data_IF_783851850067
#
_entry.id   IF_783851850067
#
_cell.length_a   1.000
_cell.length_b   1.000
_cell.length_c   1.000
_cell.angle_alpha   90.00
_cell.angle_beta   90.00
_cell.angle_gamma   90.00
#
_symmetry.space_group_name_H-M   'P 1'
#
loop_
_entity.id
_entity.type
_entity.pdbx_description
1 polymer ?
#
# COMPACT_ATOMS: atom_id res chain seq x y z
N UNK A 1 -127.63 -72.41 13.65
CA UNK A 1 -127.55 -70.96 12.86
C UNK A 1 -126.15 -70.74 13.41
N UNK A 2 -125.66 -70.29 12.21
CA UNK A 2 -124.07 -69.53 11.85
C UNK A 2 -123.61 -68.58 12.77
N UNK A 3 -122.45 -68.32 13.53
CA UNK A 3 -121.69 -66.75 13.59
C UNK A 3 -120.17 -67.59 13.41
N UNK A 4 -119.52 -67.37 12.05
CA UNK A 4 -118.43 -67.48 11.87
C UNK A 4 -118.05 -65.77 12.84
N UNK A 5 -116.33 -66.32 12.89
CA UNK A 5 -115.79 -65.14 13.85
C UNK A 5 -114.70 -65.09 12.84
N UNK A 6 -114.36 -63.70 12.41
CA UNK A 6 -113.48 -62.95 11.59
C UNK A 6 -112.61 -62.70 12.37
N UNK A 7 -111.25 -63.62 12.21
CA UNK A 7 -109.84 -62.99 12.35
C UNK A 7 -109.43 -62.11 11.79
N UNK A 8 -108.87 -60.49 12.10
CA UNK A 8 -108.59 -59.96 11.86
C UNK A 8 -106.67 -59.61 12.14
N UNK A 9 -106.37 -60.21 11.15
CA UNK A 9 -104.71 -60.17 10.96
C UNK A 9 -104.21 -58.71 11.26
N UNK A 10 -103.14 -58.58 12.29
CA UNK A 10 -102.97 -57.53 12.25
C UNK A 10 -101.62 -57.52 11.09
N UNK A 11 -101.38 -56.14 10.02
CA UNK A 11 -100.55 -56.20 8.94
C UNK A 11 -98.96 -55.97 9.96
N UNK A 12 -98.58 -56.95 9.24
CA UNK A 12 -97.40 -57.54 9.59
C UNK A 12 -96.42 -55.95 9.82
N UNK A 13 -95.48 -55.07 10.58
CA UNK A 13 -94.74 -54.28 10.75
C UNK A 13 -93.41 -54.35 10.12
N UNK A 14 -93.43 -54.52 8.56
CA UNK A 14 -92.26 -54.50 7.79
C UNK A 14 -91.69 -53.73 8.96
N UNK A 15 -90.25 -54.41 9.08
CA UNK A 15 -89.10 -53.71 10.31
C UNK A 15 -88.10 -53.64 8.88
N UNK A 16 -87.93 -52.43 9.15
CA UNK A 16 -86.94 -51.76 7.80
C UNK A 16 -85.47 -51.76 8.29
N UNK A 17 -85.10 -52.89 7.48
CA UNK A 17 -83.35 -53.26 7.74
C UNK A 17 -82.70 -52.40 8.39
N UNK A 18 -82.04 -51.89 9.42
CA UNK A 18 -80.91 -50.97 9.46
C UNK A 18 -79.62 -51.26 9.46
N UNK A 19 -79.91 -52.30 8.46
CA UNK A 19 -78.01 -52.23 7.50
C UNK A 19 -77.45 -51.63 7.14
N UNK A 20 -78.33 -51.07 6.23
CA UNK A 20 -77.75 -49.19 5.56
C UNK A 20 -76.81 -48.44 6.48
N UNK A 21 -77.78 -48.41 7.97
CA UNK A 21 -76.99 -46.91 8.89
C UNK A 21 -76.33 -48.09 9.85
N UNK A 22 -75.70 -49.00 9.86
CA UNK A 22 -74.91 -49.63 10.55
C UNK A 22 -73.13 -49.67 9.38
N UNK A 23 -73.56 -49.78 7.75
CA UNK A 23 -72.37 -49.59 6.81
C UNK A 23 -72.21 -48.29 6.88
N UNK A 24 -72.78 -46.95 7.09
CA UNK A 24 -72.62 -46.05 7.18
C UNK A 24 -71.85 -45.65 7.95
N UNK A 25 -72.05 -45.70 8.73
CA UNK A 25 -71.31 -45.89 10.70
C UNK A 25 -70.14 -46.22 10.15
N UNK A 26 -69.90 -47.59 9.54
CA UNK A 26 -68.63 -48.14 9.39
C UNK A 26 -67.61 -47.33 8.81
N UNK A 27 -67.99 -46.80 7.37
CA UNK A 27 -67.33 -45.94 6.72
C UNK A 27 -67.19 -44.72 6.82
N UNK A 28 -68.19 -44.47 8.06
CA UNK A 28 -67.78 -43.14 8.70
C UNK A 28 -66.34 -43.22 9.59
N UNK A 29 -66.42 -44.42 10.32
CA UNK A 29 -65.40 -44.34 10.89
C UNK A 29 -63.85 -44.44 10.14
N UNK A 30 -63.90 -45.38 9.31
CA UNK A 30 -62.90 -45.49 8.60
C UNK A 30 -62.29 -44.00 7.50
N UNK A 31 -63.13 -43.32 7.43
CA UNK A 31 -62.95 -41.80 6.91
C UNK A 31 -62.23 -41.24 7.88
N UNK A 32 -62.95 -41.28 9.62
CA UNK A 32 -62.42 -40.32 10.48
C UNK A 32 -60.82 -41.14 10.70
N UNK A 33 -60.94 -42.28 10.75
CA UNK A 33 -59.49 -42.72 11.32
C UNK A 33 -58.01 -42.17 9.74
N UNK A 34 -58.75 -42.24 8.97
CA UNK A 34 -57.89 -41.40 7.66
C UNK A 34 -57.38 -40.07 7.46
N UNK A 35 -58.65 -39.18 8.09
CA UNK A 35 -58.62 -37.77 8.70
C UNK A 35 -57.50 -37.73 9.90
N UNK A 36 -57.49 -38.57 11.05
CA UNK A 36 -57.25 -38.64 12.11
C UNK A 36 -55.02 -38.59 11.76
N UNK A 37 -54.61 -39.93 10.71
CA UNK A 37 -53.53 -39.81 10.18
C UNK A 37 -52.87 -38.67 9.51
N UNK A 38 -53.64 -38.03 8.83
CA UNK A 38 -53.46 -37.32 7.58
C UNK A 38 -53.36 -35.98 9.24
N UNK A 39 -53.93 -35.49 9.80
CA UNK A 39 -54.12 -34.49 10.57
C UNK A 39 -52.30 -34.98 11.66
N UNK A 40 -52.03 -36.01 11.68
CA UNK A 40 -51.31 -36.01 12.78
C UNK A 40 -49.68 -36.19 11.55
N UNK A 41 -49.80 -36.44 10.35
CA UNK A 41 -48.88 -36.17 9.32
C UNK A 41 -49.02 -34.60 9.21
N UNK A 42 -49.48 -34.16 9.01
CA UNK A 42 -49.73 -32.59 8.96
C UNK A 42 -49.22 -31.79 10.14
N UNK A 43 -49.16 -32.61 11.29
CA UNK A 43 -48.54 -31.37 12.54
C UNK A 43 -46.94 -31.88 12.63
N UNK A 44 -46.70 -32.81 12.33
CA UNK A 44 -45.51 -33.13 11.92
C UNK A 44 -44.42 -32.33 11.09
N UNK A 45 -45.46 -32.23 9.77
CA UNK A 45 -44.89 -31.62 8.85
C UNK A 45 -44.63 -29.72 9.15
N UNK A 46 -46.33 -29.34 10.24
CA UNK A 46 -45.77 -28.04 10.21
C UNK A 46 -44.52 -27.51 11.58
N UNK A 47 -44.25 -28.93 12.10
CA UNK A 47 -43.41 -28.91 13.24
C UNK A 47 -42.09 -28.98 12.32
N UNK A 48 -41.75 -29.55 11.63
CA UNK A 48 -40.61 -29.71 10.79
C UNK A 48 -40.55 -28.32 10.13
N UNK A 49 -41.54 -27.58 9.14
CA UNK A 49 -41.08 -25.91 8.83
C UNK A 49 -40.85 -24.92 9.98
N UNK A 50 -41.53 -25.02 11.20
CA UNK A 50 -41.27 -24.21 12.41
C UNK A 50 -39.57 -24.48 12.94
N UNK A 51 -39.05 -25.52 13.19
CA UNK A 51 -37.58 -26.20 13.00
C UNK A 51 -36.77 -25.17 12.32
N UNK A 52 -36.97 -25.31 10.98
CA UNK A 52 -36.57 -24.99 9.79
C UNK A 52 -36.33 -23.53 10.04
N UNK A 53 -37.30 -22.61 10.16
CA UNK A 53 -37.47 -21.34 9.97
C UNK A 53 -36.89 -21.05 11.24
N UNK A 54 -36.75 -21.30 12.26
CA UNK A 54 -35.83 -21.37 13.74
C UNK A 54 -34.21 -20.92 13.14
N UNK A 55 -33.97 -22.18 12.40
CA UNK A 55 -32.79 -22.27 11.77
C UNK A 55 -32.56 -21.16 11.08
N UNK A 56 -33.56 -20.63 10.01
CA UNK A 56 -33.17 -19.45 9.17
C UNK A 56 -32.84 -18.36 10.05
N UNK A 57 -33.36 -18.03 11.39
CA UNK A 57 -33.36 -16.86 11.64
C UNK A 57 -32.45 -16.40 12.70
N UNK A 58 -31.75 -18.06 13.25
CA UNK A 58 -30.71 -18.43 13.89
C UNK A 58 -29.17 -17.80 12.37
N UNK A 59 -29.41 -17.91 11.42
CA UNK A 59 -28.10 -17.83 10.31
C UNK A 59 -28.42 -16.02 10.17
N UNK A 60 -29.55 -15.56 10.23
CA UNK A 60 -29.96 -14.38 9.66
C UNK A 60 -29.09 -13.33 10.58
N UNK A 61 -29.36 -13.69 12.45
CA UNK A 61 -28.24 -12.94 13.31
C UNK A 61 -27.06 -13.22 13.45
N UNK A 62 -26.50 -14.66 12.59
CA UNK A 62 -24.88 -14.50 12.33
C UNK A 62 -24.83 -13.67 10.87
N UNK A 63 -25.69 -13.70 10.26
CA UNK A 63 -25.15 -12.74 8.71
C UNK A 63 -25.00 -11.07 9.14
N UNK A 64 -26.04 -10.56 10.54
CA UNK A 64 -26.37 -9.05 10.76
C UNK A 64 -24.72 -8.98 11.41
N UNK A 65 -24.22 -10.01 12.53
CA UNK A 65 -22.68 -10.21 12.89
C UNK A 65 -21.79 -9.81 12.18
N UNK A 66 -21.70 -10.39 10.87
CA UNK A 66 -20.77 -10.12 9.52
C UNK A 66 -21.12 -8.97 9.69
N UNK A 67 -22.26 -8.61 8.48
CA UNK A 67 -22.13 -7.03 8.48
C UNK A 67 -21.94 -6.21 9.47
N UNK A 68 -22.12 -6.45 10.76
CA UNK A 68 -21.34 -5.69 11.53
C UNK A 68 -19.65 -5.42 11.52
N UNK A 69 -19.07 -6.29 11.40
CA UNK A 69 -17.51 -6.44 11.24
C UNK A 69 -16.79 -6.00 9.80
N UNK A 70 -17.83 -6.30 8.65
CA UNK A 70 -17.72 -5.69 7.10
C UNK A 70 -17.99 -4.59 7.79
N UNK A 71 -18.97 -3.64 8.48
CA UNK A 71 -18.75 -2.19 8.88
C UNK A 71 -17.56 -1.41 9.52
N UNK A 72 -17.00 -2.28 10.44
CA UNK A 72 -15.90 -2.15 11.10
C UNK A 72 -14.44 -2.05 10.72
N UNK A 73 -14.68 -3.08 9.54
CA UNK A 73 -13.52 -3.09 8.45
C UNK A 73 -13.48 -2.28 7.66
N UNK A 74 -14.12 -1.86 6.65
CA UNK A 74 -14.67 -0.22 6.49
C UNK A 74 -14.35 0.74 7.14
N UNK A 75 -14.38 1.07 8.31
CA UNK A 75 -13.98 2.51 9.23
C UNK A 75 -12.41 1.80 9.46
N UNK A 76 -11.56 0.90 9.64
CA UNK A 76 -10.43 0.88 9.56
C UNK A 76 -9.39 0.90 8.40
N UNK A 77 -10.47 0.68 7.13
CA UNK A 77 -9.59 1.00 5.79
C UNK A 77 -9.69 2.60 5.40
N UNK A 78 -10.79 3.56 6.14
CA UNK A 78 -11.08 4.71 5.94
C UNK A 78 -9.79 5.73 6.87
N UNK A 79 -9.72 5.10 8.09
CA UNK A 79 -8.83 5.52 8.82
C UNK A 79 -7.19 4.91 8.49
N UNK A 80 -6.65 4.08 7.62
CA UNK A 80 -5.89 3.79 7.31
C UNK A 80 -5.65 5.08 5.95
N UNK A 81 -6.67 4.92 5.09
CA UNK A 81 -6.63 5.67 3.84
C UNK A 81 -6.31 7.34 4.42
N UNK A 82 -6.87 7.80 5.71
CA UNK A 82 -6.84 9.11 6.29
C UNK A 82 -4.65 9.42 6.52
N UNK A 83 -4.32 8.01 7.24
CA UNK A 83 -3.09 8.01 7.71
C UNK A 83 -2.28 7.99 6.34
N UNK A 84 -2.71 7.43 5.06
CA UNK A 84 -1.80 7.27 4.20
C UNK A 84 -1.74 8.83 3.43
N UNK A 85 -2.74 9.61 3.36
CA UNK A 85 -2.75 11.04 3.19
C UNK A 85 -1.58 11.70 3.67
N UNK A 86 -1.53 11.58 5.09
CA UNK A 86 -0.52 12.14 5.92
C UNK A 86 0.98 11.63 5.56
N UNK A 87 1.51 10.54 5.34
CA UNK A 87 2.61 10.05 4.91
C UNK A 87 3.02 10.78 3.31
N UNK A 88 2.01 11.21 2.43
CA UNK A 88 1.84 11.80 1.05
C UNK A 88 2.09 12.93 1.50
N UNK A 89 2.01 13.92 2.13
CA UNK A 89 1.99 15.29 2.79
C UNK A 89 3.86 15.08 3.12
N UNK A 90 4.16 14.33 3.80
CA UNK A 90 5.75 14.33 4.44
C UNK A 90 6.29 13.64 3.34
N UNK A 91 6.13 13.23 2.68
CA UNK A 91 6.97 12.54 1.02
C UNK A 91 7.33 14.08 0.60
N UNK A 92 5.84 14.82 0.39
CA UNK A 92 5.89 16.15 -0.51
C UNK A 92 6.56 16.88 0.21
N UNK A 93 6.80 17.54 1.81
CA UNK A 93 7.66 18.55 2.33
C UNK A 93 9.35 17.55 2.21
N UNK A 94 9.42 16.84 2.34
CA UNK A 94 10.52 16.23 2.22
C UNK A 94 11.28 16.31 0.89
N UNK A 95 10.42 15.99 -0.25
CA UNK A 95 10.77 16.31 -2.13
C UNK A 95 11.16 18.15 -1.64
N UNK A 96 10.28 18.39 -1.35
CA UNK A 96 10.94 19.88 -1.54
C UNK A 96 11.92 20.41 -0.53
N UNK A 97 12.20 20.15 0.45
CA UNK A 97 13.52 20.61 1.41
C UNK A 97 14.38 20.16 0.76
N UNK A 98 14.64 18.55 -0.08
CA UNK A 98 15.62 18.06 -0.88
C UNK A 98 15.47 18.92 -2.29
N UNK A 99 14.79 19.27 -3.26
CA UNK A 99 14.84 20.14 -3.46
C UNK A 99 15.35 21.34 -3.66
N UNK A 100 15.47 21.75 -2.48
CA UNK A 100 15.85 23.41 -2.20
C UNK A 100 17.34 23.10 -1.70
N UNK A 101 18.02 22.22 -1.03
CA UNK A 101 19.22 21.41 -0.70
C UNK A 101 20.27 21.14 -2.44
N UNK A 102 19.54 20.79 -3.27
CA UNK A 102 19.71 20.63 -4.55
C UNK A 102 20.36 21.51 -5.08
N UNK A 103 19.18 22.56 -5.30
CA UNK A 103 19.61 24.02 -5.89
C UNK A 103 20.75 24.71 -5.07
N UNK A 104 20.94 24.96 -3.41
CA UNK A 104 22.19 25.38 -3.18
C UNK A 104 23.46 24.65 -3.37
N UNK A 105 23.41 22.75 -3.38
CA UNK A 105 24.55 22.75 -4.05
C UNK A 105 25.01 22.98 -5.79
N UNK A 106 23.88 22.83 -6.44
CA UNK A 106 24.34 23.81 -7.45
C UNK A 106 24.75 24.70 -7.62
N UNK A 107 24.43 25.92 -6.73
CA UNK A 107 24.96 27.23 -6.96
C UNK A 107 26.47 27.16 -6.09
N UNK A 108 26.99 26.16 -5.30
CA UNK A 108 28.02 26.08 -4.67
C UNK A 108 28.72 25.26 -5.72
N UNK A 109 28.08 24.53 -6.47
CA UNK A 109 29.39 24.08 -7.78
C UNK A 109 29.29 24.84 -9.21
N UNK A 110 28.67 25.96 -9.18
CA UNK A 110 28.65 27.25 -9.89
C UNK A 110 30.02 27.76 -9.60
N UNK A 111 29.86 28.32 -7.93
CA UNK A 111 30.84 28.84 -7.37
C UNK A 111 32.52 27.97 -7.37
N UNK A 112 32.28 26.94 -7.34
CA UNK A 112 33.67 25.90 -7.33
C UNK A 112 34.01 26.06 -8.69
N UNK A 113 33.76 25.99 -9.97
CA UNK A 113 33.64 26.14 -11.21
C UNK A 113 34.47 27.56 -11.58
N UNK A 114 33.99 28.86 -11.32
CA UNK A 114 34.75 30.25 -10.98
C UNK A 114 35.89 29.69 -10.74
N UNK A 115 36.18 29.41 -9.40
CA UNK A 115 36.85 29.78 -8.59
C UNK A 115 38.14 28.57 -8.93
N UNK A 116 37.93 27.38 -10.05
CA UNK A 116 38.90 26.47 -10.77
C UNK A 116 39.22 27.50 -11.65
N UNK A 117 38.39 28.20 -12.45
CA UNK A 117 38.86 28.81 -13.27
C UNK A 117 39.54 30.07 -13.28
N UNK A 118 39.33 30.61 -12.24
CA UNK A 118 40.51 31.78 -11.61
C UNK A 118 41.82 31.39 -11.39
N UNK A 119 42.17 29.51 -11.03
CA UNK A 119 43.07 28.77 -10.50
C UNK A 119 43.63 28.89 -11.66
N UNK A 120 43.12 28.32 -12.73
CA UNK A 120 43.66 28.08 -13.88
C UNK A 120 44.61 28.86 -14.95
N UNK A 121 43.88 30.72 -14.59
CA UNK A 121 44.49 31.69 -15.44
C UNK A 121 45.60 31.97 -14.19
N UNK A 122 45.62 32.08 -12.78
CA UNK A 122 46.50 32.34 -12.20
C UNK A 122 48.19 31.37 -12.24
N UNK A 123 47.60 30.09 -12.46
CA UNK A 123 48.70 29.32 -13.05
C UNK A 123 49.79 29.50 -14.13
N UNK A 124 48.67 29.90 -15.20
CA UNK A 124 48.76 30.49 -16.41
C UNK A 124 50.18 31.70 -16.48
N UNK A 125 49.73 32.42 -15.48
CA UNK A 125 50.31 33.76 -15.07
C UNK A 125 51.89 33.32 -14.24
N UNK A 126 51.71 32.24 -12.99
CA UNK A 126 52.79 31.42 -13.19
C UNK A 126 53.76 31.64 -13.83
N UNK A 127 53.42 30.50 -14.67
CA UNK A 127 54.02 29.66 -15.78
C UNK A 127 54.97 30.89 -16.86
N UNK A 128 54.34 32.00 -17.27
CA UNK A 128 54.71 33.02 -17.74
C UNK A 128 56.28 33.79 -17.04
N UNK A 129 55.88 33.75 -15.61
CA UNK A 129 56.67 34.82 -14.73
C UNK A 129 57.79 33.88 -14.53
N UNK A 130 57.86 32.32 -14.41
CA UNK A 130 59.03 31.25 -14.08
C UNK A 130 59.98 31.65 -15.55
N UNK A 131 58.85 31.36 -16.64
CA UNK A 131 60.26 31.65 -17.98
C UNK A 131 60.79 32.75 -18.33
N UNK A 132 60.03 33.87 -17.40
CA UNK A 132 60.65 35.36 -17.38
C UNK A 132 62.29 34.95 -16.62
N UNK A 133 61.93 34.24 -15.55
CA UNK A 133 63.20 34.19 -14.42
C UNK A 133 64.29 33.24 -15.03
N UNK A 134 63.74 31.79 -15.99
CA UNK A 134 64.65 31.38 -16.67
C UNK A 134 65.13 31.98 -17.76
N UNK A 135 64.67 32.98 -18.27
CA UNK A 135 65.63 33.98 -19.23
C UNK A 135 66.39 34.78 -18.58
N UNK A 136 66.14 35.22 -17.51
CA UNK A 136 67.11 36.12 -16.79
C UNK A 136 68.49 35.08 -16.01
N UNK A 137 68.01 34.35 -15.92
CA UNK A 137 69.03 33.34 -15.61
C UNK A 137 69.98 33.02 -16.52
N UNK A 138 69.72 32.50 -17.50
CA UNK A 138 70.70 32.56 -18.50
C UNK A 138 71.08 33.72 -18.71
N UNK A 139 70.63 34.91 -19.30
CA UNK A 139 71.71 36.14 -19.50
C UNK A 139 73.15 36.63 -17.66
N UNK A 140 72.21 35.92 -16.51
CA UNK A 140 73.19 35.84 -16.03
C UNK A 140 74.38 35.27 -15.87
N UNK A 141 74.22 33.87 -16.02
CA UNK A 141 75.06 33.05 -16.38
C UNK A 141 76.40 33.99 -17.66
N UNK A 142 75.72 34.11 -18.60
CA UNK A 142 76.41 34.87 -20.32
C UNK A 142 77.05 35.98 -19.45
N UNK A 143 76.53 36.80 -18.49
CA UNK A 143 77.16 37.84 -18.04
C UNK A 143 78.52 37.23 -17.20
N UNK A 144 78.40 36.20 -16.56
CA UNK A 144 79.17 35.33 -15.66
C UNK A 144 80.47 34.99 -16.55
N UNK A 145 80.30 34.10 -17.33
CA UNK A 145 81.29 34.05 -18.57
C UNK A 145 81.72 34.66 -19.18
N UNK A 146 81.11 35.62 -19.53
CA UNK A 146 81.95 36.86 -20.43
C UNK A 146 83.08 37.62 -19.45
N UNK A 147 82.33 37.74 -17.99
CA UNK A 147 83.07 38.51 -16.70
C UNK A 147 84.39 37.47 -16.00
N UNK A 148 84.37 36.20 -16.58
CA UNK A 148 85.66 35.00 -15.71
C UNK A 148 86.35 35.17 -17.19
N UNK A 149 86.21 35.40 -18.55
CA UNK A 149 86.98 35.47 -20.09
C UNK A 149 87.66 36.60 -19.76
N UNK A 150 87.22 38.29 -19.13
CA UNK A 150 87.81 38.97 -18.70
C UNK A 150 88.81 38.83 -17.72
N UNK A 151 88.60 38.05 -16.69
CA UNK A 151 89.15 38.08 -15.02
C UNK A 151 90.53 37.38 -15.95
N UNK A 152 90.44 36.42 -16.61
CA UNK A 152 91.26 36.08 -17.21
C UNK A 152 92.15 36.34 -18.49
N UNK A 153 91.74 37.24 -18.78
CA UNK A 153 92.53 38.40 -20.13
C UNK A 153 93.42 39.28 -18.78
N UNK A 154 92.74 39.87 -18.08
CA UNK A 154 93.50 40.89 -17.26
C UNK A 154 94.55 39.92 -16.32
N UNK A 155 94.16 39.01 -15.70
CA UNK A 155 95.40 38.08 -15.23
C UNK A 155 96.74 37.52 -16.10
N UNK A 156 96.03 37.20 -17.47
CA UNK A 156 97.51 37.11 -18.48
C UNK A 156 98.28 38.59 -18.58
N UNK A 157 97.91 39.60 -18.38
CA UNK A 157 98.00 41.11 -18.89
C UNK A 157 99.00 41.59 -17.23
N UNK A 158 98.22 41.13 -16.18
CA UNK A 158 99.09 41.51 -14.83
C UNK A 158 99.94 40.75 -14.42
N UNK A 159 100.26 39.43 -15.13
CA UNK A 159 101.50 38.42 -15.05
C UNK A 159 102.67 38.89 -15.96
N UNK A 160 102.02 39.91 -17.41
CA UNK A 160 102.84 40.18 -18.56
C UNK A 160 103.79 41.23 -18.01
N UNK A 161 103.10 42.54 -16.72
CA UNK A 161 103.65 43.78 -16.46
C UNK A 161 104.69 43.76 -15.17
N UNK A 162 104.71 42.51 -15.07
CA UNK A 162 105.65 41.72 -14.12
C UNK A 162 105.42 42.03 -12.82
N UNK A 163 106.62 42.90 -11.82
CA UNK A 163 106.55 43.39 -10.35
C UNK A 163 105.42 44.74 -10.54
N UNK A 164 105.15 45.57 -11.20
CA UNK A 164 104.33 46.29 -11.45
C UNK A 164 102.37 45.90 -11.17
N UNK A 165 102.37 44.47 -11.89
CA UNK A 165 100.97 43.88 -11.81
C UNK A 165 100.92 43.27 -10.74
N UNK A 166 101.41 42.74 -10.29
CA UNK A 166 101.21 42.22 -8.71
C UNK A 166 100.01 42.43 -8.36
N UNK A 167 99.45 43.64 -8.07
CA UNK A 167 98.24 43.59 -7.38
C UNK A 167 96.97 43.68 -8.18
N UNK A 168 97.64 44.08 -9.41
CA UNK A 168 96.27 43.27 -10.19
C UNK A 168 96.18 41.77 -10.60
N UNK A 169 96.83 41.18 -10.58
CA UNK A 169 96.66 40.09 -10.85
C UNK A 169 95.86 39.30 -9.59
N UNK A 170 96.07 39.58 -8.16
CA UNK A 170 95.03 39.56 -7.48
C UNK A 170 93.62 39.85 -7.43
N UNK A 171 93.80 40.67 -8.03
CA UNK A 171 91.85 41.47 -7.60
C UNK A 171 91.34 40.72 -9.39
N UNK A 172 92.00 40.49 -10.09
CA UNK A 172 91.59 39.48 -11.74
C UNK A 172 91.36 38.32 -11.32
N UNK A 173 92.19 37.31 -10.45
CA UNK A 173 91.37 36.58 -10.10
C UNK A 173 90.34 36.22 -8.83
N UNK A 174 89.99 37.45 -7.83
CA UNK A 174 89.22 37.52 -7.08
C UNK A 174 88.10 37.76 -8.23
N UNK A 175 88.19 38.47 -9.31
CA UNK A 175 87.09 38.37 -10.18
C UNK A 175 86.87 37.34 -11.17
N UNK A 176 87.53 36.46 -11.01
CA UNK A 176 87.95 35.31 -11.61
C UNK A 176 86.90 34.37 -10.50
N UNK A 177 87.10 34.02 -9.80
CA UNK A 177 86.57 33.68 -8.58
C UNK A 177 85.21 33.99 -8.45
N UNK A 178 84.75 35.11 -8.30
CA UNK A 178 83.46 35.46 -7.95
C UNK A 178 82.54 35.38 -9.20
N UNK A 179 83.00 35.24 -10.44
CA UNK A 179 82.68 34.77 -11.56
C UNK A 179 82.17 33.34 -11.77
N UNK A 180 82.56 32.66 -11.00
CA UNK A 180 82.46 31.07 -10.87
C UNK A 180 81.25 30.95 -9.84
N UNK A 181 81.46 31.65 -8.78
CA UNK A 181 80.48 31.68 -7.81
C UNK A 181 79.10 32.13 -8.04
N UNK A 182 79.09 33.25 -8.74
CA UNK A 182 77.80 33.47 -9.53
C UNK A 182 77.34 32.78 -10.52
N UNK A 183 78.12 32.15 -11.22
CA UNK A 183 77.33 30.85 -12.42
C UNK A 183 77.24 29.61 -11.34
N UNK A 184 77.56 29.17 -10.33
CA UNK A 184 77.20 28.25 -9.48
C UNK A 184 75.68 28.29 -8.78
N UNK A 185 75.66 30.19 -8.09
CA UNK A 185 74.58 30.37 -7.49
C UNK A 185 73.48 30.70 -8.75
N UNK A 186 73.49 30.90 -10.17
CA UNK A 186 72.67 30.77 -11.34
C UNK A 186 71.93 29.64 -11.77
N UNK A 187 73.42 28.52 -11.56
CA UNK A 187 72.62 26.97 -11.65
C UNK A 187 71.43 26.33 -10.42
N UNK A 188 72.18 26.84 -9.31
CA UNK A 188 71.27 26.28 -7.86
C UNK A 188 69.69 27.68 -7.84
N UNK A 189 69.68 28.45 -8.32
CA UNK A 189 68.36 29.16 -8.99
C UNK A 189 67.58 28.49 -9.73
N UNK A 190 68.42 28.27 -11.17
CA UNK A 190 67.65 27.52 -12.16
C UNK A 190 67.12 26.05 -11.36
N UNK A 191 67.70 25.30 -10.82
CA UNK A 191 67.18 23.99 -10.18
C UNK A 191 65.70 24.14 -9.65
N UNK A 192 65.65 25.76 -8.36
CA UNK A 192 64.83 25.54 -7.57
C UNK A 192 63.54 25.96 -8.69
N UNK A 193 63.97 26.89 -9.56
CA UNK A 193 62.86 27.17 -10.74
C UNK A 193 62.34 25.88 -11.60
N UNK A 194 62.76 25.15 -11.59
CA UNK A 194 62.35 23.92 -12.23
C UNK A 194 61.71 23.18 -11.37
N UNK A 195 61.96 22.71 -10.01
CA UNK A 195 61.03 22.63 -9.29
C UNK A 195 59.49 23.37 -8.72
N UNK A 196 59.57 24.14 -8.85
CA UNK A 196 58.50 25.17 -8.99
C UNK A 196 57.91 25.00 -10.51
N UNK A 197 58.06 24.93 -11.64
CA UNK A 197 57.44 24.61 -13.00
C UNK A 197 57.12 23.13 -12.49
N UNK A 198 57.60 22.45 -11.97
CA UNK A 198 57.24 20.83 -12.00
C UNK A 198 56.10 20.44 -10.94
N UNK A 199 56.34 21.43 -9.72
CA UNK A 199 54.87 21.44 -8.62
C UNK A 199 53.96 22.18 -9.81
N UNK A 200 54.28 23.53 -10.32
CA UNK A 200 52.98 24.21 -11.13
C UNK A 200 51.77 23.05 -11.62
N UNK A 201 53.12 22.63 -12.71
CA UNK A 201 52.39 20.96 -13.98
C UNK A 201 51.55 20.74 -12.62
N UNK A 202 52.16 19.91 -11.82
CA UNK A 202 51.18 18.60 -11.41
C UNK A 202 49.92 19.36 -10.69
N UNK A 203 49.90 20.53 -10.24
CA UNK A 203 48.91 21.51 -9.45
C UNK A 203 47.87 22.17 -10.56
N UNK A 204 48.39 21.89 -12.12
CA UNK A 204 46.71 22.63 -13.17
C UNK A 204 46.59 20.94 -13.28
N UNK A 205 47.04 20.02 -13.54
CA UNK A 205 46.63 18.40 -13.93
C UNK A 205 45.36 18.56 -12.98
N UNK A 206 46.12 18.52 -11.34
CA UNK A 206 44.99 18.24 -10.01
C UNK A 206 43.72 19.39 -10.48
N UNK A 207 43.81 20.28 -11.04
CA UNK A 207 42.30 21.59 -11.21
C UNK A 207 41.68 20.75 -12.49
N UNK A 208 42.56 20.26 -13.58
CA UNK A 208 41.69 19.53 -14.94
C UNK A 208 40.81 18.27 -13.85
N UNK A 209 41.42 17.87 -13.49
CA UNK A 209 40.64 16.37 -12.95
C UNK A 209 39.75 17.06 -11.96
N UNK A 210 39.70 17.84 -10.81
CA UNK A 210 38.65 18.33 -9.82
C UNK A 210 37.60 19.11 -11.19
N UNK A 211 38.01 19.73 -11.86
CA UNK A 211 37.18 20.33 -12.84
C UNK A 211 36.19 19.38 -13.63
N UNK A 212 36.43 18.43 -13.91
CA UNK A 212 35.78 17.22 -14.67
C UNK A 212 34.66 16.18 -13.09
N UNK A 213 35.30 15.77 -12.32
CA UNK A 213 34.71 15.31 -11.26
C UNK A 213 33.49 16.31 -10.19
N UNK A 214 33.83 17.60 -11.24
CA UNK A 214 32.90 18.51 -10.51
C UNK A 214 31.65 18.14 -11.40
N UNK A 215 31.90 18.19 -13.15
CA UNK A 215 30.83 18.44 -13.78
C UNK A 215 30.48 17.49 -13.74
N UNK A 216 31.09 16.00 -13.37
CA UNK A 216 30.00 14.72 -13.14
C UNK A 216 29.21 14.95 -11.72
N UNK A 217 29.70 15.64 -10.53
CA UNK A 217 29.14 15.99 -9.67
C UNK A 217 27.45 16.33 -10.08
N UNK A 218 27.40 17.56 -10.80
CA UNK A 218 26.54 18.55 -11.16
C UNK A 218 25.46 17.61 -12.28
N UNK A 219 26.13 16.84 -13.30
CA UNK A 219 25.48 15.61 -13.76
C UNK A 219 24.45 15.11 -12.52
N UNK A 220 24.88 14.55 -12.07
CA UNK A 220 24.79 13.88 -10.62
C UNK A 220 22.95 14.51 -9.96
N UNK A 221 23.21 15.98 -9.65
CA UNK A 221 22.64 16.96 -9.21
C UNK A 221 21.06 17.12 -10.20
N UNK A 222 21.11 17.17 -11.48
CA UNK A 222 20.48 17.07 -12.31
C UNK A 222 19.57 15.86 -12.37
N UNK A 223 19.97 15.02 -12.41
CA UNK A 223 19.63 13.48 -12.12
C UNK A 223 18.58 13.36 -11.03
N UNK A 224 19.23 13.50 -9.54
CA UNK A 224 18.72 13.47 -9.13
C UNK A 224 16.83 14.32 -8.49
N UNK A 225 17.26 15.73 -9.62
CA UNK A 225 15.96 16.44 -9.38
C UNK A 225 14.73 15.45 -10.27
N UNK A 226 15.35 15.27 -11.52
CA UNK A 226 14.59 14.33 -12.32
C UNK A 226 13.82 13.36 -11.46
N UNK A 227 14.36 13.02 -10.58
CA UNK A 227 13.98 11.63 -9.46
C UNK A 227 13.06 11.94 -8.64
N UNK A 228 13.17 13.72 -8.29
CA UNK A 228 12.13 13.98 -7.17
C UNK A 228 11.09 14.30 -8.13
N UNK A 229 11.05 14.77 -8.84
CA UNK A 229 10.06 15.35 -9.95
C UNK A 229 9.21 13.95 -10.20
N UNK A 230 9.37 12.82 -10.37
CA UNK A 230 9.14 11.79 -10.48
C UNK A 230 8.60 11.25 -9.05
N UNK A 231 9.04 11.09 -7.83
CA UNK A 231 8.33 11.25 -6.82
C UNK A 231 7.45 11.95 -6.09
N UNK A 232 7.80 13.36 -6.98
CA UNK A 232 6.09 13.91 -6.65
C UNK A 232 4.80 13.75 -7.59
N UNK A 233 5.07 13.32 -8.02
CA UNK A 233 4.29 12.68 -9.51
C UNK A 233 3.54 11.58 -9.41
N UNK A 234 4.31 10.29 -8.91
CA UNK A 234 3.68 9.40 -7.91
C UNK A 234 3.27 9.51 -6.75
N UNK A 235 3.14 10.79 -5.76
CA UNK A 235 2.36 10.63 -5.02
C UNK A 235 1.39 11.53 -5.07
N UNK A 236 0.93 12.28 -6.10
CA UNK A 236 0.08 13.06 -6.80
C UNK A 236 -0.90 12.08 -7.34
N UNK A 237 -0.42 10.96 -8.39
CA UNK A 237 -1.20 9.73 -8.84
C UNK A 237 -1.66 8.97 -7.06
N UNK A 238 -1.10 8.94 -6.34
CA UNK A 238 -1.34 8.13 -5.03
C UNK A 238 -2.43 8.92 -4.49
N UNK A 239 -2.66 10.23 -4.45
CA UNK A 239 -3.53 11.06 -4.24
C UNK A 239 -5.07 10.85 -4.63
N UNK A 240 -4.97 10.11 -5.64
CA UNK A 240 -6.21 10.03 -6.92
C UNK A 240 -6.43 8.84 -6.30
N UNK A 241 -5.67 7.92 -6.12
CA UNK A 241 -6.16 6.68 -6.07
C UNK A 241 -7.25 6.59 -4.86
N UNK A 242 -6.36 7.13 -3.32
CA UNK A 242 -6.58 7.76 -2.13
C UNK A 242 -8.26 8.16 -2.43
N UNK A 243 -8.35 8.88 -3.05
CA UNK A 243 -9.89 9.24 -3.37
C UNK A 243 -10.63 8.54 -4.06
N UNK A 244 -10.44 7.84 -4.78
CA UNK A 244 -11.45 6.51 -5.15
C UNK A 244 -11.93 5.57 -3.93
N UNK A 245 -10.28 4.89 -3.07
CA UNK A 245 -10.47 4.45 -2.27
C UNK A 245 -11.61 5.09 -1.13
N UNK A 246 -11.66 6.13 -0.55
CA UNK A 246 -12.52 6.78 0.00
C UNK A 246 -14.09 6.83 -0.45
N UNK A 247 -14.36 6.93 -1.50
CA UNK A 247 -15.49 7.18 -2.87
C UNK A 247 -16.35 5.32 -2.66
N UNK A 248 -15.27 4.77 -2.50
CA UNK A 248 -15.58 3.05 -2.83
C UNK A 248 -16.26 2.84 -1.23
N UNK A 249 -15.31 3.20 -0.29
CA UNK A 249 -15.47 2.70 1.28
C UNK A 249 -17.42 3.82 1.51
N UNK A 250 -17.17 4.95 0.92
CA UNK A 250 -18.73 5.23 1.01
C UNK A 250 -20.32 5.05 0.62
N UNK A 251 -19.81 4.50 -0.67
CA UNK A 251 -20.74 3.29 -0.98
C UNK A 251 -20.82 1.99 -0.66
N UNK A 252 -19.79 1.72 -0.19
CA UNK A 252 -20.12 0.32 0.30
C UNK A 252 -20.61 0.76 2.05
N UNK A 253 -20.09 1.56 2.69
CA UNK A 253 -21.24 1.51 3.67
C UNK A 253 -22.48 1.60 3.67
N UNK A 254 -22.94 2.68 2.35
CA UNK A 254 -24.75 3.01 2.04
C UNK A 254 -24.69 1.58 1.81
N UNK A 255 -24.55 0.83 1.02
CA UNK A 255 -24.43 -0.89 0.76
C UNK A 255 -25.11 -1.83 1.86
N UNK A 256 -24.32 -1.67 3.15
CA UNK A 256 -24.00 -2.44 4.14
C UNK A 256 -25.22 -2.22 4.61
N UNK A 257 -26.02 -0.52 4.93
CA UNK A 257 -26.79 0.32 5.68
C UNK A 257 -28.08 -0.40 5.04
N UNK A 258 -28.24 -0.79 3.88
CA UNK A 258 -29.17 -1.41 2.92
C UNK A 258 -29.46 -2.43 3.43
N UNK A 259 -28.45 -3.69 3.27
CA UNK A 259 -28.09 -4.83 3.40
C UNK A 259 -28.80 -4.77 4.76
N UNK A 260 -28.31 -4.32 5.82
CA UNK A 260 -28.72 -4.24 7.56
C UNK A 260 -30.39 -4.06 7.42
N UNK A 261 -30.90 -3.12 6.98
CA UNK A 261 -32.46 -3.02 6.91
C UNK A 261 -33.21 -3.70 6.42
N UNK A 262 -32.87 -4.95 5.17
CA UNK A 262 -33.06 -5.74 4.66
C UNK A 262 -33.28 -7.08 5.13
N UNK A 263 -32.29 -7.22 6.22
CA UNK A 263 -31.87 -8.05 6.89
C UNK A 263 -33.18 -8.22 8.12
N UNK A 264 -33.81 -6.86 8.41
CA UNK A 264 -34.12 -6.76 9.61
C UNK A 264 -35.79 -6.84 9.22
N UNK A 265 -36.05 -6.42 8.05
CA UNK A 265 -37.16 -6.74 7.20
C UNK A 265 -37.56 -8.31 7.23
N UNK A 266 -36.50 -9.15 6.58
CA UNK A 266 -36.43 -10.62 6.79
C UNK A 266 -36.75 -11.51 7.95
N UNK A 267 -35.87 -10.67 9.04
CA UNK A 267 -36.24 -11.32 10.48
C UNK A 267 -37.55 -11.31 11.26
N UNK A 268 -37.95 -9.92 10.75
CA UNK A 268 -39.41 -9.54 11.10
C UNK A 268 -40.34 -10.62 10.36
N UNK A 269 -40.61 -10.86 8.91
CA UNK A 269 -41.22 -11.59 8.58
C UNK A 269 -41.35 -13.12 9.18
N UNK A 270 -39.93 -13.55 8.93
CA UNK A 270 -39.51 -15.02 9.55
C UNK A 270 -40.44 -14.91 10.69
N UNK A 271 -40.31 -14.13 11.80
CA UNK A 271 -41.10 -14.16 13.27
C UNK A 271 -42.56 -14.38 13.13
N UNK A 272 -43.04 -13.94 11.74
CA UNK A 272 -44.10 -13.66 11.45
C UNK A 272 -44.56 -14.95 11.35
N UNK A 273 -44.22 -15.67 10.28
CA UNK A 273 -44.14 -17.24 10.39
C UNK A 273 -44.20 -18.45 10.79
N UNK A 274 -43.44 -18.07 12.09
CA UNK A 274 -43.39 -18.92 13.09
C UNK A 274 -44.54 -18.38 13.82
N UNK A 275 -44.77 -17.38 14.27
CA UNK A 275 -45.96 -17.19 14.78
C UNK A 275 -47.66 -17.57 13.93
N UNK A 276 -47.62 -17.91 13.10
CA UNK A 276 -48.92 -18.71 12.26
C UNK A 276 -48.64 -20.08 12.28
N UNK A 277 -47.18 -20.69 12.18
CA UNK A 277 -47.14 -22.12 12.31
C UNK A 277 -47.55 -22.45 13.93
N UNK A 278 -47.03 -21.58 15.05
CA UNK A 278 -47.47 -22.04 15.78
C UNK A 278 -49.28 -21.77 16.54
N UNK A 279 -50.08 -21.08 15.51
CA UNK A 279 -51.42 -21.30 15.53
C UNK A 279 -51.64 -22.13 14.51
N UNK A 280 -51.38 -22.50 13.90
CA UNK A 280 -51.78 -23.39 12.94
C UNK A 280 -51.90 -25.32 13.94
N UNK A 281 -50.99 -24.78 14.61
CA UNK A 281 -50.42 -26.17 15.56
C UNK A 281 -51.66 -25.73 16.36
N UNK A 282 -51.39 -25.43 17.11
CA UNK A 282 -52.80 -25.14 18.26
C UNK A 282 -54.41 -25.74 17.65
N UNK A 283 -54.71 -25.14 16.50
CA UNK A 283 -55.86 -25.33 15.42
C UNK A 283 -55.84 -26.84 15.30
N UNK A 284 -54.77 -27.18 15.02
CA UNK A 284 -54.46 -28.81 14.67
C UNK A 284 -55.16 -29.63 16.06
N UNK A 285 -54.44 -29.13 17.21
CA UNK A 285 -54.59 -29.55 18.34
C UNK A 285 -56.15 -29.80 18.80
N UNK A 286 -56.92 -28.85 18.67
CA UNK A 286 -58.27 -28.39 18.90
C UNK A 286 -58.69 -29.81 17.96
N UNK A 287 -58.80 -29.67 16.53
CA UNK A 287 -58.94 -30.54 15.66
C UNK A 287 -59.08 -32.11 16.31
N UNK A 288 -57.91 -32.37 16.50
CA UNK A 288 -57.83 -33.94 17.26
C UNK A 288 -58.47 -34.03 18.26
N UNK A 289 -58.78 -33.33 19.39
CA UNK A 289 -59.47 -33.97 19.99
C UNK A 289 -61.48 -33.50 20.17
N UNK A 290 -61.83 -32.34 18.57
CA UNK A 290 -62.99 -32.86 17.89
C UNK A 290 -62.68 -34.48 16.77
N UNK A 291 -62.07 -34.64 16.87
CA UNK A 291 -61.85 -36.03 16.11
C UNK A 291 -61.81 -37.25 16.89
N UNK A 292 -61.51 -36.75 18.29
CA UNK A 292 -62.17 -38.52 19.43
C UNK A 292 -63.46 -37.97 19.71
N UNK A 293 -63.97 -36.67 19.87
CA UNK A 293 -65.38 -36.65 20.07
C UNK A 293 -66.72 -37.56 18.81
N UNK A 294 -65.82 -37.28 17.95
CA UNK A 294 -66.57 -37.95 16.66
C UNK A 294 -66.57 -39.00 16.72
N UNK A 295 -65.30 -39.96 16.91
CA UNK A 295 -65.30 -41.18 16.88
C UNK A 295 -65.93 -41.81 17.96
N UNK A 296 -66.40 -41.35 19.48
CA UNK A 296 -67.01 -41.40 20.41
C UNK A 296 -68.44 -41.20 19.91
N UNK A 297 -69.28 -40.86 19.46
CA UNK A 297 -70.68 -40.19 18.22
C UNK A 297 -70.31 -41.66 17.46
N UNK A 298 -69.53 -42.12 16.79
CA UNK A 298 -70.00 -42.84 16.31
C UNK A 298 -69.88 -44.23 16.49
N UNK A 299 -68.64 -44.56 17.45
CA UNK A 299 -69.04 -45.64 17.91
C UNK A 299 -70.27 -46.01 18.85
N UNK A 300 -70.87 -45.04 19.51
CA UNK A 300 -72.48 -45.67 19.94
C UNK A 300 -73.58 -45.94 18.93
N UNK A 301 -73.28 -45.45 17.89
CA UNK A 301 -74.47 -45.73 16.43
C UNK A 301 -74.55 -47.62 16.69
N UNK A 302 -73.65 -48.53 16.31
CA UNK A 302 -73.71 -49.75 16.59
C UNK A 302 -74.63 -50.64 17.54
N UNK A 303 -74.52 -50.30 18.45
CA UNK A 303 -74.77 -50.61 19.65
C UNK A 303 -76.93 -50.00 19.81
N UNK A 304 -77.00 -49.08 19.64
CA UNK A 304 -78.06 -48.20 19.39
C UNK A 304 -78.63 -49.09 18.59
N UNK A 305 -78.35 -49.50 17.34
CA UNK A 305 -79.21 -49.70 15.98
C UNK A 305 -79.37 -51.44 16.58
N UNK A 306 -78.12 -52.39 17.73
CA UNK A 306 -78.77 -53.66 18.13
C UNK A 306 -80.14 -53.29 19.26
N UNK A 307 -80.07 -52.23 20.37
CA UNK A 307 -80.59 -52.27 20.54
C UNK A 307 -82.39 -52.00 20.44
N UNK A 308 -82.49 -51.26 18.86
CA UNK A 308 -83.84 -50.68 18.07
C UNK A 308 -84.40 -52.43 17.09
N UNK A 309 -83.21 -53.11 17.11
CA UNK A 309 -83.64 -54.43 16.76
C UNK A 309 -83.81 -55.33 17.23
N UNK A 310 -83.33 -55.01 18.56
CA UNK A 310 -83.73 -56.31 19.77
C UNK A 310 -84.98 -55.68 20.57
N UNK A 311 -85.51 -54.72 20.26
CA UNK A 311 -86.88 -54.24 20.84
C UNK A 311 -86.45 -53.81 21.94
N UNK A 312 -85.41 -53.55 22.95
CA UNK A 312 -84.99 -53.43 23.79
C UNK A 312 -85.13 -51.51 24.29
#
# INVERSE_FOLDING_TARGET
MLFGSKDRQKPAQETKSLYPVLHVAGSLQAYQQELVQKEVASLWELRQVGESFSGVLGETDRFQAKLQELGDSFSNIDQTAEQFSQVRSGIAQTVLEAQGQMEALGRTSEQVQVSYSQMAETFSQLQAAIKEIQQCMGKIVAIADQTNILAINASIEAARAGAEGRGFAVVAEQVKTLAKEIKVLASEVDGGVGDVESSAGRLSSSILASQETLGQGTDIVGQTDESFRKITAAAEGAASVQTEISGVIASSQRELQELRQFFDQIKGQYQEVVRHIDSASRLGTTKSAMFEDMDNMISQIPPLVRDIETGR
#
